data_IF_811182697467
#
_entry.id   IF_811182697467
#
_cell.length_a   1.000
_cell.length_b   1.000
_cell.length_c   1.000
_cell.angle_alpha   90.00
_cell.angle_beta   90.00
_cell.angle_gamma   90.00
#
_symmetry.space_group_name_H-M   'P 1'
#
loop_
_entity.id
_entity.type
_entity.pdbx_description
1 polymer ?
#
# COMPACT_ATOMS: atom_id res chain seq x y z
N UNK A 1 16.11 19.46 15.00
CA UNK A 1 16.25 18.09 14.27
C UNK A 1 15.50 16.73 14.73
N UNK A 2 14.12 16.34 14.07
CA UNK A 2 13.43 15.48 14.36
C UNK A 2 14.48 13.91 14.27
N UNK A 3 15.50 12.96 14.63
CA UNK A 3 15.94 11.75 14.58
C UNK A 3 15.17 10.66 14.17
N UNK A 4 14.55 10.47 13.39
CA UNK A 4 14.09 8.61 12.74
C UNK A 4 15.38 7.80 13.01
N UNK A 5 15.44 7.38 14.55
CA UNK A 5 15.75 5.97 15.03
C UNK A 5 14.89 4.49 14.85
N UNK A 6 15.02 3.95 13.74
CA UNK A 6 14.13 2.93 13.92
C UNK A 6 14.29 1.32 13.45
N UNK A 7 16.05 2.05 13.72
CA UNK A 7 17.09 0.70 13.41
C UNK A 7 18.05 1.07 14.80
N UNK A 8 18.54 -0.01 15.49
CA UNK A 8 19.88 0.28 16.31
C UNK A 8 20.86 0.09 15.88
N UNK A 9 21.51 1.46 16.29
CA UNK A 9 22.66 1.95 15.47
C UNK A 9 24.02 1.02 15.79
N UNK A 10 23.83 0.26 16.68
CA UNK A 10 25.19 -1.11 17.31
C UNK A 10 24.75 -2.57 16.10
N UNK A 11 23.61 -2.66 15.83
CA UNK A 11 23.14 -4.07 15.50
C UNK A 11 22.60 -3.96 14.11
N UNK A 12 21.62 -2.97 13.81
CA UNK A 12 20.61 -2.74 12.67
C UNK A 12 19.00 -3.16 12.77
N UNK A 13 19.39 -4.30 14.03
CA UNK A 13 17.62 -4.80 14.33
C UNK A 13 16.69 -3.29 14.57
N UNK A 14 15.76 -3.69 14.38
CA UNK A 14 14.52 -2.88 14.58
C UNK A 14 14.05 -2.24 15.88
N UNK A 15 14.16 -0.97 16.14
CA UNK A 15 14.25 -0.37 17.33
C UNK A 15 12.59 -0.74 17.96
N UNK A 16 12.54 -1.01 18.85
CA UNK A 16 10.70 -0.67 19.57
C UNK A 16 10.46 0.55 20.12
N UNK A 17 9.05 1.25 20.20
CA UNK A 17 9.30 2.43 20.44
C UNK A 17 8.21 1.91 22.52
N UNK A 18 9.46 2.51 23.33
CA UNK A 18 9.01 1.90 24.45
C UNK A 18 8.12 2.89 25.87
N UNK A 19 8.15 4.42 25.53
CA UNK A 19 7.93 5.57 26.31
C UNK A 19 6.98 6.44 25.13
N UNK A 20 5.60 6.59 25.68
CA UNK A 20 5.11 7.97 25.57
C UNK A 20 5.38 8.69 26.11
N UNK A 21 5.04 10.31 26.31
CA UNK A 21 5.36 11.18 27.14
C UNK A 21 4.73 12.48 26.99
N UNK A 22 3.43 12.93 27.55
CA UNK A 22 2.61 13.61 27.75
C UNK A 22 3.47 15.45 27.86
N UNK A 23 3.46 16.02 26.96
CA UNK A 23 4.06 17.52 27.05
C UNK A 23 3.84 18.78 27.87
N UNK A 24 2.58 18.38 27.97
CA UNK A 24 1.43 19.03 28.98
C UNK A 24 1.67 19.03 30.73
N UNK A 25 1.58 17.53 31.03
CA UNK A 25 1.88 17.57 32.56
C UNK A 25 2.78 16.18 32.81
N UNK A 26 3.79 16.27 32.17
CA UNK A 26 4.89 15.19 31.95
C UNK A 26 4.94 13.52 32.19
N UNK A 27 3.09 12.93 32.62
CA UNK A 27 3.00 11.96 31.93
C UNK A 27 3.50 10.82 31.62
N UNK A 28 4.50 9.96 31.87
CA UNK A 28 5.28 8.83 30.98
C UNK A 28 4.33 7.60 31.01
N UNK A 29 4.19 6.84 30.35
CA UNK A 29 3.77 5.72 30.01
C UNK A 29 5.18 5.07 29.30
N UNK A 30 5.32 3.56 30.04
CA UNK A 30 6.72 2.74 29.51
C UNK A 30 5.77 1.31 29.27
N UNK A 31 5.86 0.91 28.22
CA UNK A 31 5.39 -0.73 28.13
C UNK A 31 6.07 -0.58 26.34
N UNK A 32 6.36 -1.54 25.72
CA UNK A 32 6.19 -1.92 24.35
C UNK A 32 5.17 -1.77 23.68
N UNK A 33 5.35 -0.31 22.52
CA UNK A 33 4.20 -0.14 21.95
C UNK A 33 4.45 -0.40 20.42
N UNK A 34 3.54 -1.09 19.98
CA UNK A 34 3.35 -1.92 18.46
C UNK A 34 3.66 -0.68 17.26
N UNK A 35 4.88 -1.32 16.62
CA UNK A 35 5.21 -0.42 15.45
C UNK A 35 3.86 0.60 14.93
N UNK A 36 3.96 1.42 14.48
CA UNK A 36 3.49 2.22 13.32
C UNK A 36 4.10 1.73 12.12
N UNK A 37 3.49 1.30 11.68
CA UNK A 37 3.68 0.36 9.74
C UNK A 37 4.27 1.56 8.96
N UNK A 38 3.31 3.08 8.74
CA UNK A 38 3.50 4.11 7.91
C UNK A 38 5.10 5.12 8.60
N UNK A 39 5.43 4.72 9.62
CA UNK A 39 6.12 5.35 10.61
C UNK A 39 7.90 4.57 9.92
N UNK A 40 7.54 3.41 9.53
CA UNK A 40 8.86 2.60 8.93
C UNK A 40 9.23 2.60 7.71
N UNK A 41 8.24 3.39 7.05
CA UNK A 41 8.31 3.97 5.42
C UNK A 41 9.58 4.60 5.09
N UNK A 42 10.62 4.11 4.26
CA UNK A 42 11.72 4.60 3.39
C UNK A 42 11.34 6.99 3.23
N UNK A 43 11.97 7.23 3.19
CA UNK A 43 11.90 8.68 3.21
C UNK A 43 10.92 8.54 1.93
N UNK A 44 11.40 8.65 0.93
CA UNK A 44 10.91 8.59 -0.73
C UNK A 44 9.46 7.80 -0.52
N UNK A 45 9.08 6.69 -0.03
CA UNK A 45 7.79 6.21 0.31
C UNK A 45 6.75 7.01 0.75
N UNK A 46 7.33 7.56 2.32
CA UNK A 46 6.48 8.41 2.81
C UNK A 46 5.71 10.07 1.84
N UNK A 47 7.00 10.77 1.08
CA UNK A 47 7.02 11.33 -0.11
C UNK A 47 5.78 11.26 -0.93
N UNK A 48 5.99 10.13 -1.43
CA UNK A 48 5.36 9.75 -2.62
C UNK A 48 3.76 9.51 -1.92
N UNK A 49 3.41 9.13 -0.77
CA UNK A 49 2.19 8.43 0.28
C UNK A 49 1.44 10.07 0.39
N UNK A 50 2.25 11.35 0.91
CA UNK A 50 1.65 12.81 0.75
C UNK A 50 1.32 12.87 -0.46
N UNK A 51 2.00 13.15 -1.23
CA UNK A 51 1.06 13.31 -3.01
C UNK A 51 0.20 12.38 -3.17
N UNK A 52 0.00 11.34 -2.86
CA UNK A 52 -1.31 10.40 -3.69
C UNK A 52 -2.01 11.12 -2.57
N UNK A 53 -2.00 11.56 -1.60
CA UNK A 53 -2.90 11.49 -0.83
C UNK A 53 -3.67 13.86 -0.85
N UNK A 54 -2.70 14.11 -1.48
CA UNK A 54 -2.81 15.67 -1.60
C UNK A 54 -3.70 15.86 -3.00
N UNK A 55 -2.90 14.26 -3.88
CA UNK A 55 -4.21 14.10 -5.63
C UNK A 55 -5.33 13.40 -5.02
N UNK A 56 -5.70 13.01 -4.01
CA UNK A 56 -6.85 12.58 -3.63
C UNK A 56 -6.87 11.07 -4.10
N UNK A 57 -5.84 10.38 -4.85
CA UNK A 57 -5.58 9.35 -5.33
C UNK A 57 -5.64 9.02 -6.60
N UNK A 58 -6.14 10.12 -7.60
CA UNK A 58 -6.06 10.50 -8.75
C UNK A 58 -4.86 10.36 -9.25
N UNK A 59 -4.52 9.62 -10.20
CA UNK A 59 -3.56 8.61 -10.98
C UNK A 59 -2.75 9.99 -11.67
N UNK A 60 -3.91 10.74 -12.90
CA UNK A 60 -3.32 11.86 -14.02
C UNK A 60 -2.75 13.24 -12.80
N UNK A 61 -3.31 13.29 -11.87
CA UNK A 61 -3.14 14.75 -10.74
C UNK A 61 -1.40 14.34 -10.59
N UNK A 62 -1.52 13.01 -10.47
CA UNK A 62 0.03 12.64 -9.90
C UNK A 62 0.73 12.47 -10.93
N UNK A 63 0.70 12.37 -12.01
CA UNK A 63 1.09 12.34 -12.93
C UNK A 63 1.97 13.63 -13.17
N UNK A 64 0.67 14.57 -13.15
CA UNK A 64 1.43 15.89 -13.04
C UNK A 64 2.01 16.39 -12.14
N UNK A 65 2.39 16.12 -11.03
CA UNK A 65 2.72 16.55 -10.01
C UNK A 65 4.10 15.94 -9.88
N UNK A 66 4.38 14.98 -10.30
CA UNK A 66 5.29 13.81 -10.37
C UNK A 66 6.26 14.05 -11.60
N UNK A 67 5.83 14.05 -12.65
CA UNK A 67 6.27 14.21 -14.25
C UNK A 67 6.74 12.88 -14.59
N UNK A 68 6.03 12.19 -14.19
CA UNK A 68 6.50 10.44 -14.51
C UNK A 68 4.89 9.78 -15.00
N UNK A 69 4.68 8.61 -16.00
CA UNK A 69 4.19 7.58 -16.61
C UNK A 69 3.15 7.11 -15.61
N UNK A 70 1.86 7.23 -15.95
CA UNK A 70 0.60 5.87 -15.19
C UNK A 70 1.76 4.32 -14.68
N UNK A 71 2.54 3.96 -15.46
CA UNK A 71 3.08 2.99 -15.28
C UNK A 71 3.88 2.75 -14.00
N UNK A 72 4.70 4.01 -13.96
CA UNK A 72 5.40 4.48 -12.62
C UNK A 72 4.62 4.76 -11.37
N UNK A 73 3.72 5.23 -11.65
CA UNK A 73 3.07 5.50 -10.66
C UNK A 73 2.61 4.67 -9.93
N UNK A 74 1.70 3.57 -11.21
CA UNK A 74 1.42 2.11 -10.49
C UNK A 74 2.05 1.36 -9.74
N UNK A 75 3.55 1.22 -10.23
CA UNK A 75 4.57 0.56 -9.80
C UNK A 75 4.53 0.84 -8.33
N UNK A 76 5.06 2.22 -8.10
CA UNK A 76 5.09 2.95 -6.78
C UNK A 76 3.90 2.41 -5.90
N UNK A 77 2.41 2.34 -6.57
CA UNK A 77 1.28 2.55 -5.53
C UNK A 77 1.61 1.10 -4.81
N UNK A 78 2.01 0.11 -5.94
CA UNK A 78 2.18 -1.53 -5.40
C UNK A 78 3.01 -1.80 -4.91
N UNK A 79 4.33 -1.14 -4.90
CA UNK A 79 5.45 -1.13 -3.60
C UNK A 79 5.03 -0.60 -3.10
N UNK A 80 4.37 0.41 -2.14
CA UNK A 80 3.90 1.20 -1.22
C UNK A 80 2.89 0.15 -0.49
N UNK A 81 1.66 -0.32 -1.16
CA UNK A 81 1.17 -1.64 -0.55
C UNK A 81 1.78 -3.00 -0.24
N UNK A 82 3.01 -3.23 -0.82
CA UNK A 82 3.71 -4.25 -0.23
C UNK A 82 4.69 -4.00 0.58
N UNK A 83 4.88 -2.78 0.91
CA UNK A 83 5.85 -2.18 2.36
C UNK A 83 4.89 -2.08 3.40
N UNK A 84 3.39 -1.49 3.29
CA UNK A 84 2.24 -1.53 4.25
C UNK A 84 1.81 -2.85 4.37
N UNK A 85 2.52 -4.12 3.83
CA UNK A 85 1.63 -5.47 3.78
C UNK A 85 0.02 -4.77 3.44
N UNK A 86 -0.09 -4.58 2.20
CA UNK A 86 -1.90 -4.14 1.61
C UNK A 86 -2.01 -4.85 1.09
N UNK A 87 -3.47 -5.34 0.66
CA UNK A 87 -3.88 -5.87 -0.30
C UNK A 87 -4.32 -4.74 -1.40
N UNK A 88 -3.84 -4.57 -2.35
CA UNK A 88 -5.13 -3.92 -3.11
C UNK A 88 -6.69 -3.91 -2.91
N UNK A 89 -7.68 -3.52 -2.29
CA UNK A 89 -9.14 -3.41 -2.29
C UNK A 89 -9.29 -3.99 -3.99
N UNK A 90 -9.30 -5.55 -4.00
CA UNK A 90 -9.90 -5.86 -5.14
C UNK A 90 -11.15 -4.85 -5.89
N UNK A 91 -11.00 -4.45 -6.91
CA UNK A 91 -12.26 -4.44 -7.98
C UNK A 91 -12.20 -5.98 -8.32
N UNK A 92 -12.87 -6.77 -7.97
CA UNK A 92 -13.34 -8.61 -7.77
C UNK A 92 -12.52 -8.60 -9.27
N UNK A 93 -11.08 -9.38 -9.18
CA UNK A 93 -10.48 -10.23 -10.27
C UNK A 93 -11.44 -10.70 -11.17
N UNK A 94 -11.81 -9.78 -12.04
CA UNK A 94 -12.48 -10.46 -13.01
C UNK A 94 -11.08 -11.10 -13.66
N UNK A 95 -11.35 -12.46 -13.10
CA UNK A 95 -10.96 -13.69 -13.10
C UNK A 95 -11.09 -14.04 -14.80
N UNK A 96 -10.51 -13.80 -15.72
CA UNK A 96 -10.20 -13.90 -17.10
C UNK A 96 -11.36 -15.30 -17.05
N UNK A 97 -12.51 -15.08 -17.38
CA UNK A 97 -13.23 -16.84 -17.94
C UNK A 97 -12.44 -17.87 -18.62
N UNK A 98 -11.23 -17.34 -19.41
CA UNK A 98 -10.43 -17.58 -20.23
C UNK A 98 -9.36 -18.26 -19.44
N UNK A 99 -8.62 -17.78 -17.94
CA UNK A 99 -7.94 -18.21 -17.53
C UNK A 99 -8.43 -19.79 -16.74
N UNK A 100 -9.57 -19.27 -16.26
CA UNK A 100 -10.27 -20.11 -15.30
C UNK A 100 -10.63 -21.03 -16.50
N UNK A 101 -11.16 -21.13 -17.47
CA UNK A 101 -11.14 -22.28 -18.60
C UNK A 101 -9.71 -23.13 -19.04
N UNK A 102 -9.10 -22.39 -18.82
CA UNK A 102 -7.40 -22.88 -19.24
C UNK A 102 -6.79 -23.79 -18.26
N UNK A 103 -7.19 -23.21 -16.75
CA UNK A 103 -7.08 -24.17 -15.38
C UNK A 103 -7.73 -25.32 -15.17
N UNK A 104 -9.13 -25.13 -16.18
CA UNK A 104 -9.87 -26.52 -15.86
C UNK A 104 -10.74 -26.42 -14.28
N UNK A 105 -11.26 -25.17 -14.29
CA UNK A 105 -12.33 -24.94 -12.75
C UNK A 105 -13.06 -24.73 -13.42
N UNK A 106 -13.87 -23.91 -14.68
CA UNK A 106 -14.44 -23.84 -15.14
C UNK A 106 -14.94 -24.86 -16.30
N UNK A 107 -15.93 -24.78 -17.11
CA UNK A 107 -16.32 -25.47 -17.93
C UNK A 107 -16.56 -24.01 -19.91
N UNK A 108 -16.36 -24.84 -20.71
CA UNK A 108 -16.40 -24.11 -22.07
C UNK A 108 -18.03 -23.49 -21.81
N UNK A 109 -18.69 -23.61 -21.68
CA UNK A 109 -20.26 -23.27 -21.56
C UNK A 109 -20.49 -22.04 -20.09
N UNK A 110 -19.21 -22.49 -19.25
CA UNK A 110 -19.90 -21.41 -17.90
C UNK A 110 -19.15 -20.34 -18.22
N UNK A 111 -17.55 -20.14 -18.82
CA UNK A 111 -16.91 -19.75 -19.69
C UNK A 111 -17.66 -17.91 -20.26
N UNK A 112 -18.83 -19.30 -21.31
CA UNK A 112 -19.46 -18.32 -22.24
C UNK A 112 -20.59 -17.75 -21.68
N UNK A 113 -21.18 -18.18 -20.68
CA UNK A 113 -22.34 -17.59 -19.99
C UNK A 113 -21.83 -16.14 -19.10
N UNK A 114 -20.49 -16.33 -18.94
CA UNK A 114 -19.77 -15.38 -17.93
C UNK A 114 -19.27 -14.27 -18.65
N UNK A 115 -18.57 -14.48 -20.07
CA UNK A 115 -18.34 -13.57 -21.04
C UNK A 115 -19.80 -12.64 -21.86
N UNK A 116 -21.18 -13.22 -21.27
CA UNK A 116 -21.91 -12.94 -22.42
C UNK A 116 -22.76 -11.84 -21.53
N UNK A 117 -22.86 -12.42 -20.22
CA UNK A 117 -23.23 -11.02 -18.90
C UNK A 117 -22.20 -10.24 -18.80
N UNK A 118 -21.17 -9.97 -19.00
CA UNK A 118 -20.20 -8.69 -18.94
C UNK A 118 -20.62 -7.98 -19.94
N UNK A 119 -20.54 -8.54 -21.44
CA UNK A 119 -20.86 -7.89 -22.49
C UNK A 119 -22.58 -6.71 -22.36
N UNK A 120 -23.81 -7.17 -21.43
CA UNK A 120 -24.87 -6.98 -21.24
C UNK A 120 -24.88 -5.30 -20.06
N UNK A 121 -23.38 -5.29 -19.47
CA UNK A 121 -23.30 -4.09 -18.56
C UNK A 121 -22.44 -2.97 -19.23
#
# INVERSE_FOLDING_TARGET
MKVKLFNCPSCNERMVMSELKCPKCDLRIRKDFESCDFCSLPEQDHEFLLVFLRAQGRITDMEKVLGVSYPTIKAKIDSLLKNLNLSPIAAEEEHDPLEALAQGKISVDEAVAILRQRKKR
#
